data_IF_571460544195
#
_entry.id   IF_571460544195
#
_cell.length_a   1.000
_cell.length_b   1.000
_cell.length_c   1.000
_cell.angle_alpha   90.00
_cell.angle_beta   90.00
_cell.angle_gamma   90.00
#
_symmetry.space_group_name_H-M   'P 1'
#
loop_
_entity.id
_entity.type
_entity.pdbx_description
1 polymer ?
#
# COMPACT_ATOMS: atom_id res chain seq x y z
N UNK A 1 22.18 20.82 -0.07
CA UNK A 1 20.93 20.97 0.67
C UNK A 1 19.84 20.09 0.31
N UNK A 2 20.18 19.18 1.53
CA UNK A 2 19.52 18.18 2.29
C UNK A 2 18.02 18.38 1.99
N UNK A 3 17.16 17.96 1.27
CA UNK A 3 15.51 18.18 1.62
C UNK A 3 14.68 17.22 2.30
N UNK A 4 14.78 17.54 3.62
CA UNK A 4 13.75 16.87 4.42
C UNK A 4 12.89 16.61 3.81
N UNK A 5 12.06 15.87 3.15
CA UNK A 5 10.55 15.21 2.72
C UNK A 5 9.83 15.06 3.49
N UNK A 6 9.01 16.16 4.37
CA UNK A 6 8.58 15.96 5.60
C UNK A 6 7.54 14.96 5.55
N UNK A 7 6.74 15.20 4.38
CA UNK A 7 5.53 14.45 4.00
C UNK A 7 5.95 12.79 3.36
N UNK A 8 6.74 12.35 3.47
CA UNK A 8 6.86 10.92 2.91
C UNK A 8 6.10 10.10 4.45
N UNK A 9 5.53 9.02 3.77
CA UNK A 9 4.82 7.91 4.82
C UNK A 9 5.61 6.54 3.96
N UNK A 10 5.52 5.63 4.89
CA UNK A 10 5.42 4.49 4.52
C UNK A 10 4.33 3.42 5.25
N UNK A 11 3.63 2.39 4.80
CA UNK A 11 3.10 1.77 4.85
C UNK A 11 3.08 0.69 4.24
N UNK A 12 2.80 -0.53 5.48
CA UNK A 12 2.93 -1.81 4.57
C UNK A 12 1.15 -2.22 4.32
N UNK A 13 1.54 -3.03 3.26
CA UNK A 13 -0.05 -3.32 2.34
C UNK A 13 0.30 -4.86 2.28
N UNK A 14 -0.72 -5.52 3.01
CA UNK A 14 -1.00 -7.26 3.16
C UNK A 14 -1.81 -7.41 1.87
N UNK A 15 -1.66 -7.82 0.90
CA UNK A 15 -2.74 -8.26 -0.54
C UNK A 15 -3.43 -9.44 0.28
N UNK A 16 -4.85 -9.59 -0.19
CA UNK A 16 -5.65 -10.91 0.49
C UNK A 16 -4.99 -12.10 -0.79
N UNK A 17 -4.39 -13.23 -0.69
CA UNK A 17 -3.93 -14.31 -1.23
C UNK A 17 -4.28 -14.42 -2.80
N UNK A 18 -3.36 -14.62 -3.76
CA UNK A 18 -3.64 -14.52 -5.04
C UNK A 18 -4.79 -15.21 -5.69
N UNK A 19 -5.77 -14.85 -6.39
CA UNK A 19 -6.62 -15.18 -7.06
C UNK A 19 -6.14 -15.90 -8.34
N UNK A 20 -5.22 -15.09 -9.00
CA UNK A 20 -3.97 -15.54 -10.14
C UNK A 20 -2.60 -15.40 -9.60
N UNK A 21 -1.77 -16.14 -10.43
CA UNK A 21 -0.21 -16.23 -10.00
C UNK A 21 0.45 -14.80 -10.16
N UNK A 22 -0.05 -13.95 -10.90
CA UNK A 22 0.33 -12.43 -11.25
C UNK A 22 0.22 -11.37 -10.09
N UNK A 23 -1.35 -10.97 -9.58
CA UNK A 23 -1.15 -10.98 -8.41
C UNK A 23 -1.27 -10.84 -7.11
N UNK A 24 0.54 -10.69 -7.15
CA UNK A 24 1.58 -11.07 -6.01
C UNK A 24 1.98 -9.56 -5.93
N UNK A 25 2.69 -9.74 -4.39
CA UNK A 25 3.07 -8.42 -4.24
C UNK A 25 4.43 -8.25 -5.77
N UNK A 26 4.97 -8.53 -6.18
CA UNK A 26 6.25 -8.56 -7.29
C UNK A 26 5.07 -7.39 -8.50
N UNK A 27 3.82 -8.65 -8.45
CA UNK A 27 3.04 -7.39 -9.62
C UNK A 27 2.78 -6.11 -8.83
N UNK A 28 1.97 -6.20 -7.48
CA UNK A 28 1.65 -4.59 -7.21
C UNK A 28 2.93 -3.89 -6.87
N UNK A 29 3.97 -4.06 -6.67
CA UNK A 29 4.97 -3.34 -6.79
C UNK A 29 5.50 -2.30 -8.01
N UNK A 30 5.59 -4.03 -8.90
CA UNK A 30 5.78 -3.10 -10.98
C UNK A 30 4.47 -2.30 -10.85
N UNK A 31 3.40 -2.38 -10.61
CA UNK A 31 2.01 -1.47 -10.77
C UNK A 31 2.46 -0.12 -10.30
N UNK A 32 2.85 0.34 -9.22
CA UNK A 32 3.26 1.07 -8.44
C UNK A 32 4.24 1.68 -8.86
N UNK A 33 5.31 1.28 -9.51
CA UNK A 33 6.51 1.84 -9.57
C UNK A 33 6.70 3.24 -11.10
N UNK A 34 5.48 3.09 -11.62
CA UNK A 34 4.83 4.16 -12.85
C UNK A 34 4.30 5.14 -11.95
N UNK A 35 3.62 4.94 -10.74
CA UNK A 35 3.02 5.91 -9.93
C UNK A 35 4.06 7.35 -9.12
N UNK A 36 3.17 8.54 -9.99
CA UNK A 36 3.82 9.84 -9.50
C UNK A 36 3.35 9.83 -8.13
N UNK A 37 4.49 10.10 -6.81
CA UNK A 37 4.17 10.26 -5.77
C UNK A 37 5.24 9.11 -5.09
N UNK A 38 4.93 7.71 -5.78
CA UNK A 38 5.84 6.42 -4.99
C UNK A 38 7.03 6.90 -4.66
N UNK A 39 7.57 6.82 -3.80
CA UNK A 39 9.21 6.85 -3.60
C UNK A 39 9.99 6.07 -3.75
N UNK A 40 9.06 4.84 -3.25
CA UNK A 40 10.06 3.12 -2.96
C UNK A 40 8.63 2.17 -2.66
N UNK A 41 9.16 1.18 -3.13
CA UNK A 41 8.13 0.12 -3.09
C UNK A 41 9.22 -0.97 -2.59
N UNK A 42 9.01 -1.49 -1.44
CA UNK A 42 10.00 -2.83 -0.96
C UNK A 42 8.95 -4.47 -1.05
N UNK A 43 9.14 -5.77 -1.81
CA UNK A 43 8.54 -6.70 -1.26
C UNK A 43 8.97 -7.65 0.21
N UNK A 44 8.00 -7.63 1.03
CA UNK A 44 8.60 -8.26 2.04
C UNK A 44 8.28 -9.86 1.97
N UNK A 45 7.13 -10.06 1.47
CA UNK A 45 6.66 -11.84 0.61
C UNK A 45 5.87 -11.55 -0.14
N UNK A 46 5.62 -13.21 -0.73
CA UNK A 46 4.65 -12.75 -1.99
C UNK A 46 3.11 -11.95 -1.80
N UNK A 47 2.78 -11.71 -0.93
CA UNK A 47 1.77 -11.56 -0.45
C UNK A 47 1.27 -10.00 0.45
N UNK A 48 2.81 -9.48 0.46
CA UNK A 48 3.29 -8.18 1.38
C UNK A 48 4.43 -7.71 0.65
N UNK A 49 3.78 -6.10 1.04
CA UNK A 49 4.98 -5.07 0.69
C UNK A 49 4.99 -4.42 1.17
N UNK A 50 5.93 -3.38 1.43
CA UNK A 50 6.10 -1.72 2.06
C UNK A 50 6.31 -0.83 1.14
N UNK A 51 5.14 0.22 0.98
CA UNK A 51 5.47 1.52 0.37
C UNK A 51 5.75 2.70 0.66
N UNK A 52 6.64 3.32 0.23
CA UNK A 52 6.90 4.52 0.82
C UNK A 52 6.31 5.95 -0.06
N UNK A 53 6.10 6.71 0.47
CA UNK A 53 4.76 7.42 -0.33
C UNK A 53 5.03 9.07 -0.13
N UNK A 54 4.80 9.75 -0.79
CA UNK A 54 4.84 11.39 -0.81
C UNK A 54 3.38 11.86 -0.64
N UNK A 55 3.00 12.27 0.85
CA UNK A 55 1.34 12.80 1.22
C UNK A 55 1.20 13.85 0.30
N UNK A 56 2.00 14.28 -0.28
CA UNK A 56 1.21 15.69 -1.23
C UNK A 56 1.21 15.60 -2.66
N UNK A 57 1.70 14.07 -2.87
CA UNK A 57 1.00 13.70 -4.60
C UNK A 57 -0.01 12.76 -4.46
N UNK A 58 -0.04 12.09 -3.63
CA UNK A 58 -0.14 10.53 -3.80
C UNK A 58 -1.21 9.88 -2.15
N UNK A 59 -2.14 10.33 -1.98
CA UNK A 59 -2.62 9.26 -0.65
C UNK A 59 -2.72 7.94 -0.61
N UNK A 60 -3.26 7.21 0.69
CA UNK A 60 -3.34 6.00 0.67
C UNK A 60 -4.52 5.69 -0.53
N UNK A 61 -5.26 6.52 0.08
CA UNK A 61 -6.40 5.90 -0.63
C UNK A 61 -6.28 5.55 -2.28
N UNK A 62 -5.84 6.41 -2.31
CA UNK A 62 -5.28 6.16 -4.27
C UNK A 62 -4.49 5.07 -4.45
N UNK A 63 -3.58 4.95 -3.98
CA UNK A 63 -2.59 3.66 -4.36
C UNK A 63 -3.43 2.18 -3.80
N UNK A 64 -4.36 2.21 -2.79
CA UNK A 64 -5.68 1.12 -2.50
C UNK A 64 -6.40 1.12 -3.97
N UNK A 65 -6.77 2.37 -4.57
CA UNK A 65 -7.94 2.09 -5.58
C UNK A 65 -7.28 1.59 -6.57
N UNK A 66 -6.17 2.26 -6.73
CA UNK A 66 -5.53 1.75 -7.84
C UNK A 66 -4.87 0.45 -7.96
N UNK A 67 -4.58 0.22 -7.07
CA UNK A 67 -4.32 -2.00 -7.00
C UNK A 67 -5.76 -2.53 -7.10
N UNK A 68 -6.63 -2.16 -6.64
CA UNK A 68 -8.46 -2.59 -6.62
C UNK A 68 -8.80 -2.71 -8.21
N UNK A 69 -8.00 -1.68 -8.97
CA UNK A 69 -8.84 -1.35 -10.49
C UNK A 69 -8.04 -2.54 -11.01
N UNK A 70 -7.13 -2.84 -10.95
CA UNK A 70 -6.21 -3.57 -11.47
C UNK A 70 -6.52 -5.05 -10.62
N UNK A 71 -7.39 -5.36 -10.02
CA UNK A 71 -7.50 -6.89 -9.39
C UNK A 71 -6.91 -6.78 -7.94
N UNK A 72 -6.09 -6.04 -7.29
CA UNK A 72 -5.36 -6.73 -6.19
C UNK A 72 -6.45 -6.00 -4.90
N UNK A 73 -7.10 -7.13 -4.19
CA UNK A 73 -7.66 -7.26 -3.39
C UNK A 73 -6.60 -7.48 -2.14
N UNK A 74 -6.62 -6.02 -1.21
CA UNK A 74 -6.05 -5.83 -0.13
C UNK A 74 -6.87 -6.49 1.16
N UNK A 75 -6.10 -7.08 1.55
CA UNK A 75 -6.40 -7.19 3.30
C UNK A 75 -6.08 -6.07 3.84
N UNK A 76 -7.54 -5.53 4.38
CA UNK A 76 -8.40 -4.72 4.91
C UNK A 76 -7.68 -4.81 6.80
N UNK A 77 -6.73 -5.42 7.08
CA UNK A 77 -6.33 -5.20 8.34
C UNK A 77 -6.11 -4.21 8.79
N UNK A 78 -5.69 -3.19 8.29
CA UNK A 78 -5.70 -1.94 8.32
C UNK A 78 -6.91 -1.24 9.11
N UNK A 79 -7.62 -0.96 8.13
CA UNK A 79 -9.72 -0.76 8.42
C UNK A 79 -9.78 -1.78 9.48
N UNK A 80 -9.29 -2.98 9.65
CA UNK A 80 -10.07 -3.67 10.78
C UNK A 80 -9.33 -3.49 12.32
N UNK A 81 -7.87 -2.76 12.09
CA UNK A 81 -6.67 -2.92 13.06
C UNK A 81 -7.45 -1.46 13.96
N UNK A 82 -7.81 -0.33 13.09
CA UNK A 82 -8.62 0.80 13.58
C UNK A 82 -9.64 0.91 13.69
N UNK A 83 -10.90 0.13 13.20
CA UNK A 83 -11.86 -0.57 13.63
C UNK A 83 -12.06 -1.36 15.04
N UNK A 84 -11.11 -1.68 15.46
CA UNK A 84 -10.65 -2.56 16.05
C UNK A 84 -9.98 -1.75 17.70
N UNK A 85 -9.12 -0.33 17.29
CA UNK A 85 -9.00 0.11 18.10
C UNK A 85 -9.53 1.11 18.12
N UNK A 86 -10.74 1.74 17.43
CA UNK A 86 -12.22 2.53 18.00
C UNK A 86 -12.93 1.98 18.59
N UNK A 87 -13.52 0.16 18.02
CA UNK A 87 -14.35 -0.59 19.00
C UNK A 87 -13.46 -1.09 20.22
N UNK A 88 -12.78 -0.69 20.66
CA UNK A 88 -12.76 -0.87 22.26
C UNK A 88 -12.90 -0.05 23.09
N UNK A 89 -13.83 0.80 22.80
CA UNK A 89 -14.16 1.98 23.33
C UNK A 89 -16.04 2.20 23.28
N UNK A 90 -16.68 0.57 23.46
CA UNK A 90 -17.58 0.49 23.69
C UNK A 90 -18.11 -0.60 24.53
#
# INVERSE_FOLDING_TARGET
MATQNIHQKSREIQLRGPTEPSLNADGAIFLLADNEGIRNAIKLNDLRFSVSYDLTIVSLEQIELALAEVGFHLDNSLINKIKRAIGSYY
#
